data_IF_799527994769
#
_entry.id   IF_799527994769
#
_cell.length_a   1.000
_cell.length_b   1.000
_cell.length_c   1.000
_cell.angle_alpha   90.00
_cell.angle_beta   90.00
_cell.angle_gamma   90.00
#
_symmetry.space_group_name_H-M   'P 1'
#
loop_
_entity.id
_entity.type
_entity.pdbx_description
1 polymer ?
#
# COMPACT_ATOMS: atom_id res chain seq x y z
N UNK A 1 -12.41 -17.52 -3.91
CA UNK A 1 -11.44 -16.37 -3.56
C UNK A 1 -10.09 -16.98 -3.03
N UNK A 2 -8.96 -16.41 -3.38
CA UNK A 2 -7.69 -16.93 -3.39
C UNK A 2 -7.54 -16.82 -1.67
N UNK A 3 -6.08 -17.12 -1.02
CA UNK A 3 -6.18 -16.80 0.61
C UNK A 3 -5.48 -15.87 0.91
N UNK A 4 -4.64 -15.37 -0.55
CA UNK A 4 -3.97 -13.70 -0.55
C UNK A 4 -4.71 -12.73 -1.09
N UNK A 5 -5.83 -12.57 -1.34
CA UNK A 5 -6.96 -11.90 -1.64
C UNK A 5 -7.74 -11.96 -0.20
N UNK A 6 -7.83 -12.70 0.33
CA UNK A 6 -8.07 -12.27 2.14
C UNK A 6 -7.44 -11.51 2.73
N UNK A 7 -5.74 -11.84 2.41
CA UNK A 7 -5.07 -11.39 3.54
C UNK A 7 -4.86 -9.75 3.04
N UNK A 8 -4.58 -9.36 1.75
CA UNK A 8 -5.02 -8.37 1.23
C UNK A 8 -6.19 -7.67 1.58
N UNK A 9 -7.37 -7.91 1.78
CA UNK A 9 -8.26 -7.75 2.45
C UNK A 9 -8.41 -7.19 4.27
N UNK A 10 -7.89 -7.76 4.87
CA UNK A 10 -7.54 -7.95 6.31
C UNK A 10 -6.99 -6.79 6.29
N UNK A 11 -5.87 -6.42 5.67
CA UNK A 11 -4.55 -5.24 5.87
C UNK A 11 -5.43 -4.29 4.91
N UNK A 12 -6.54 -3.74 4.32
CA UNK A 12 -7.04 -2.68 3.78
C UNK A 12 -8.06 -2.46 5.22
N UNK A 13 -8.59 -3.05 6.08
CA UNK A 13 -9.40 -2.45 7.01
C UNK A 13 -8.85 -1.84 8.23
N UNK A 14 -7.54 -1.98 8.21
CA UNK A 14 -7.01 -1.16 9.52
C UNK A 14 -6.84 0.27 9.71
N UNK A 15 -6.92 0.63 8.41
CA UNK A 15 -6.80 2.30 8.50
C UNK A 15 -8.34 3.19 8.97
N UNK A 16 -7.85 3.97 9.82
CA UNK A 16 -8.42 5.50 10.41
C UNK A 16 -7.48 6.44 11.02
N UNK A 17 -7.12 7.45 10.96
CA UNK A 17 -7.37 8.46 11.77
C UNK A 17 -5.51 8.97 11.96
N UNK A 18 -4.58 9.80 11.24
CA UNK A 18 -4.09 11.01 11.77
C UNK A 18 -3.52 11.87 10.34
N UNK A 19 -2.94 13.55 10.74
CA UNK A 19 -3.21 14.05 9.35
C UNK A 19 -2.37 14.86 8.96
N UNK A 20 -1.12 14.25 8.83
CA UNK A 20 -0.11 15.00 7.74
C UNK A 20 0.98 14.27 7.31
N UNK A 21 1.42 13.68 7.88
CA UNK A 21 2.45 12.35 7.36
C UNK A 21 1.74 11.00 6.65
N UNK A 22 -0.16 10.97 7.32
CA UNK A 22 -1.00 9.99 6.70
C UNK A 22 -1.43 10.78 5.65
N UNK A 23 -1.86 11.87 5.23
CA UNK A 23 -1.87 12.54 3.95
C UNK A 23 -1.45 12.03 2.61
N UNK A 24 -0.35 11.91 2.57
CA UNK A 24 0.69 11.09 1.83
C UNK A 24 0.40 9.56 1.65
N UNK A 25 0.50 8.79 2.55
CA UNK A 25 0.67 7.80 2.98
C UNK A 25 -1.46 7.17 2.68
N UNK A 26 -2.17 8.19 3.07
CA UNK A 26 -3.69 8.05 2.77
C UNK A 26 -3.66 7.96 0.81
N UNK A 27 -2.75 9.28 0.25
CA UNK A 27 -3.18 9.42 -1.23
C UNK A 27 -2.32 8.48 -1.91
N UNK A 28 -1.42 7.52 -1.37
CA UNK A 28 -0.72 6.34 -1.86
C UNK A 28 -1.52 5.28 -1.69
N UNK A 29 -2.60 5.39 -0.47
CA UNK A 29 -3.54 3.88 -0.43
C UNK A 29 -4.90 4.08 -1.23
N UNK A 30 -5.01 5.23 -1.55
CA UNK A 30 -6.13 5.50 -2.37
C UNK A 30 -5.51 5.42 -3.90
N UNK A 31 -4.52 5.47 -4.24
CA UNK A 31 -3.75 5.04 -5.34
C UNK A 31 -3.78 3.39 -5.76
N UNK A 32 -3.39 2.64 -4.75
CA UNK A 32 -3.17 1.71 -4.64
C UNK A 32 -4.62 0.65 -4.80
N UNK A 33 -5.64 1.25 -4.26
CA UNK A 33 -6.87 0.92 -4.33
C UNK A 33 -7.49 1.04 -5.15
N UNK A 34 -7.84 1.98 -6.40
CA UNK A 34 -8.63 2.45 -7.06
C UNK A 34 -7.79 2.19 -8.44
N UNK A 35 -6.10 1.85 -8.53
CA UNK A 35 -5.94 1.08 -9.45
C UNK A 35 -5.77 -0.63 -9.31
N UNK A 36 -6.06 -1.03 -8.13
CA UNK A 36 -6.23 -2.37 -7.45
C UNK A 36 -7.82 -3.01 -8.30
N UNK A 37 -8.35 -1.96 -8.07
CA UNK A 37 -9.88 -1.71 -8.42
C UNK A 37 -9.73 -2.11 -10.22
N UNK A 38 -9.42 -1.49 -11.36
CA UNK A 38 -9.01 -1.27 -12.39
C UNK A 38 -8.18 -2.19 -12.84
N UNK A 39 -7.05 -2.95 -12.20
CA UNK A 39 -7.06 -4.27 -12.36
C UNK A 39 -7.27 -5.48 -12.40
N UNK A 40 -8.77 -5.72 -11.73
CA UNK A 40 -9.59 -6.49 -11.48
C UNK A 40 -10.89 -6.30 -12.23
N UNK A 41 -10.61 -5.20 -13.10
CA UNK A 41 -12.05 -5.70 -14.49
C UNK A 41 -11.47 -4.94 -15.54
N UNK A 42 -10.38 -4.51 -15.90
CA UNK A 42 -9.99 -4.24 -17.22
C UNK A 42 -9.55 -5.77 -17.80
N UNK A 43 -9.89 -5.78 -19.50
CA UNK A 43 -9.74 -6.42 -20.43
C UNK A 43 -8.51 -5.84 -21.43
N UNK A 44 -8.22 -4.26 -21.30
CA UNK A 44 -6.80 -3.48 -21.78
C UNK A 44 -5.97 -3.97 -20.96
N UNK A 45 -4.87 -4.57 -21.69
CA UNK A 45 -3.37 -4.62 -21.71
C UNK A 45 -2.39 -3.46 -21.39
N UNK A 46 -2.81 -2.71 -22.06
CA UNK A 46 -1.91 -1.32 -21.43
C UNK A 46 -2.43 -0.62 -20.35
N UNK A 47 -3.71 -0.80 -19.84
CA UNK A 47 -4.73 -0.55 -19.04
C UNK A 47 -4.10 -1.39 -17.57
N UNK A 48 -4.21 -2.33 -17.68
CA UNK A 48 -2.99 -3.06 -16.52
C UNK A 48 -1.95 -3.12 -16.60
N UNK A 49 -1.23 -3.08 -17.33
CA UNK A 49 -0.10 -2.65 -17.25
C UNK A 49 0.31 -1.19 -16.82
N UNK A 50 -0.19 -0.34 -16.98
CA UNK A 50 -0.17 1.17 -16.29
C UNK A 50 -0.44 1.15 -15.22
N UNK A 51 -1.88 0.39 -14.63
CA UNK A 51 -2.45 0.18 -13.06
C UNK A 51 -1.30 -0.46 -12.03
N UNK A 52 -0.83 -1.01 -12.62
CA UNK A 52 0.56 -2.27 -12.24
C UNK A 52 1.49 -1.22 -11.75
N UNK A 53 1.73 -0.61 -12.36
CA UNK A 53 2.98 0.45 -12.31
C UNK A 53 2.84 1.55 -11.17
N UNK A 54 1.52 2.48 -11.41
CA UNK A 54 1.20 3.07 -10.68
C UNK A 54 1.01 2.06 -9.25
N UNK A 55 0.25 1.18 -8.79
CA UNK A 55 0.35 0.33 -7.73
C UNK A 55 1.79 0.30 -6.93
N UNK A 56 2.89 -0.16 -7.86
CA UNK A 56 4.32 -0.19 -7.42
C UNK A 56 4.75 1.33 -7.42
N UNK A 57 4.37 2.09 -8.37
CA UNK A 57 4.95 3.88 -7.53
C UNK A 57 4.62 3.97 -6.31
N UNK A 58 3.45 3.69 -5.34
CA UNK A 58 2.94 4.13 -4.63
C UNK A 58 2.84 3.01 -3.67
N UNK A 59 3.30 2.38 -3.62
CA UNK A 59 3.65 0.91 -2.97
C UNK A 59 5.46 1.43 -2.57
N UNK A 60 6.06 2.09 -3.20
CA UNK A 60 7.60 2.58 -3.18
C UNK A 60 7.59 3.56 -2.03
N UNK A 61 6.64 4.48 -2.36
CA UNK A 61 6.24 5.95 -1.76
C UNK A 61 5.89 5.73 -0.77
N UNK A 62 5.03 4.92 -0.13
CA UNK A 62 4.37 4.22 1.24
C UNK A 62 5.45 3.86 2.02
N UNK A 63 6.13 3.21 1.85
CA UNK A 63 7.03 2.39 2.13
C UNK A 63 8.36 3.22 2.52
N UNK A 64 8.38 4.18 2.36
CA UNK A 64 9.27 5.71 3.20
C UNK A 64 8.10 6.34 4.06
N UNK A 65 7.29 6.12 4.03
CA UNK A 65 6.38 7.11 5.21
C UNK A 65 6.21 6.57 6.53
N UNK A 66 5.84 7.15 7.50
CA UNK A 66 5.40 6.29 8.66
C UNK A 66 4.22 6.22 9.00
N UNK A 67 3.29 5.20 9.34
CA UNK A 67 2.34 5.25 9.24
C UNK A 67 1.69 5.88 10.08
N UNK A 68 0.23 6.51 10.48
CA UNK A 68 0.09 6.88 12.34
C UNK A 68 0.21 6.07 13.50
N UNK A 69 -0.25 4.97 13.11
CA UNK A 69 -0.04 3.70 14.09
C UNK A 69 1.42 3.31 14.80
N UNK A 70 2.44 4.05 14.49
CA UNK A 70 4.18 4.11 15.02
C UNK A 70 4.85 5.17 14.72
N UNK A 71 3.86 6.26 14.65
CA UNK A 71 4.65 7.64 15.32
C UNK A 71 5.46 8.20 16.45
N UNK A 72 5.02 7.44 17.30
CA UNK A 72 5.49 7.36 18.62
C UNK A 72 7.20 5.84 18.66
N UNK A 73 6.87 5.30 17.60
CA UNK A 73 8.05 4.21 17.42
C UNK A 73 9.26 5.35 16.72
N UNK A 74 10.63 4.54 16.86
CA UNK A 74 12.28 5.07 16.83
C UNK A 74 11.74 4.63 15.27
N UNK A 75 12.98 5.26 14.46
CA UNK A 75 12.90 5.12 13.33
C UNK A 75 14.05 4.31 13.40
N UNK A 76 13.93 2.91 12.72
CA UNK A 76 14.27 1.64 12.70
C UNK A 76 14.13 0.61 13.60
N UNK A 77 13.43 0.82 14.37
CA UNK A 77 12.54 -0.19 15.40
C UNK A 77 12.21 -1.40 14.34
N UNK A 78 11.80 -2.22 15.31
CA UNK A 78 11.19 -3.60 14.23
C UNK A 78 10.05 -3.20 13.73
N UNK A 79 9.11 -2.66 14.36
CA UNK A 79 8.07 -2.34 13.93
C UNK A 79 7.70 -1.57 12.68
N UNK A 80 8.18 -0.14 12.48
CA UNK A 80 8.64 0.45 11.25
C UNK A 80 9.51 -0.43 10.39
N UNK A 81 10.14 -1.20 10.79
CA UNK A 81 11.38 -2.21 9.94
C UNK A 81 10.13 -3.40 9.03
N UNK A 82 9.57 -3.66 9.73
CA UNK A 82 8.15 -4.91 9.70
C UNK A 82 7.62 -4.28 8.62
N UNK A 83 6.55 -3.17 8.73
CA UNK A 83 6.22 -1.90 7.92
C UNK A 83 7.10 -2.04 6.86
N UNK A 84 7.91 -1.35 6.38
CA UNK A 84 8.71 -1.33 5.44
C UNK A 84 9.36 -2.20 4.58
N UNK A 85 9.05 -3.87 5.13
CA UNK A 85 9.30 -5.19 4.84
C UNK A 85 7.89 -5.43 3.89
N UNK A 86 6.44 -5.18 5.02
CA UNK A 86 5.85 -5.51 4.37
C UNK A 86 5.65 -4.75 2.40
N UNK A 87 6.19 -3.27 2.17
CA UNK A 87 6.04 -2.87 1.20
C UNK A 87 7.28 -3.80 0.35
N UNK A 88 7.91 -4.15 0.55
CA UNK A 88 9.03 -4.72 -0.04
C UNK A 88 8.26 -5.49 -0.69
N UNK A 89 7.81 -6.81 -0.06
CA UNK A 89 6.81 -8.02 -0.74
C UNK A 89 5.64 -7.41 -1.24
N UNK A 90 5.35 -6.22 -1.64
CA UNK A 90 4.28 -5.94 -2.24
C UNK A 90 5.42 -5.44 -3.57
N UNK A 91 5.97 -4.83 -3.52
CA UNK A 91 6.94 -4.29 -4.99
C UNK A 91 7.44 -5.06 -5.93
N UNK A 92 8.29 -6.42 -5.02
CA UNK A 92 8.84 -7.09 -5.63
C UNK A 92 8.10 -8.22 -6.96
N UNK A 93 6.78 -7.53 -7.14
CA UNK A 93 6.13 -9.21 -7.65
C UNK A 93 5.47 -8.07 -8.80
#
# INVERSE_FOLDING_TARGET
MSNKLKALMALALLGASSLAVAADLADDMDTIAGNYKTVLSTDSTDTLKQSLQNMRAAALDAKQSTPPKLEDKAAGSPEIKDFQHGWTSLSAR
#
